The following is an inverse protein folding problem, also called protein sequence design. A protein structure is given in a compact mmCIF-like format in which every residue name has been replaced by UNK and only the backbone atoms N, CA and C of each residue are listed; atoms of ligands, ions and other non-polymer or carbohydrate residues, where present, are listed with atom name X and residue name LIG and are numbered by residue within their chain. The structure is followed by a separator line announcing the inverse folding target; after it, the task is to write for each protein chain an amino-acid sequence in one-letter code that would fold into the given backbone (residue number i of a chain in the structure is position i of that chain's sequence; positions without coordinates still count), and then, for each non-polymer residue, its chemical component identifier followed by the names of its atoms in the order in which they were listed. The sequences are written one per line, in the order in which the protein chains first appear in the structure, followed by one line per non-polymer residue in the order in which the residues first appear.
data_IF_495907929561
#
_entry.id   IF_495907929561
#
_cell.length_a   1.000
_cell.length_b   1.000
_cell.length_c   1.000
_cell.angle_alpha   90.00
_cell.angle_beta   90.00
_cell.angle_gamma   90.00
#
_symmetry.space_group_name_H-M   'P 1'
#
loop_
_entity.id
_entity.type
_entity.pdbx_description
1 polymer ?
#
# COMPACT_ATOMS: atom_id res chain seq x y z
N UNK A 1 -2.28 -48.86 -72.09
CA UNK A 1 -2.04 -48.99 -70.63
C UNK A 1 -1.13 -50.15 -70.84
N UNK A 2 0.30 -49.82 -69.86
CA UNK A 2 0.32 -50.50 -68.73
C UNK A 2 1.48 -49.85 -68.20
N UNK A 3 0.70 -49.70 -66.65
CA UNK A 3 1.03 -49.38 -65.51
C UNK A 3 2.69 -49.94 -65.50
N UNK A 4 3.74 -48.57 -65.02
CA UNK A 4 4.86 -49.11 -64.95
C UNK A 4 4.96 -48.65 -62.97
N UNK A 5 4.32 -49.66 -62.55
CA UNK A 5 4.51 -49.72 -60.74
C UNK A 5 5.76 -50.42 -60.61
N UNK A 6 6.50 -49.42 -60.28
CA UNK A 6 7.96 -48.81 -59.67
C UNK A 6 7.31 -50.20 -58.69
N UNK A 7 8.23 -51.55 -58.46
CA UNK A 7 8.08 -52.17 -56.69
C UNK A 7 8.76 -51.79 -55.72
N UNK A 8 8.89 -50.21 -55.50
CA UNK A 8 9.77 -49.61 -54.99
C UNK A 8 9.87 -50.34 -53.13
N UNK A 9 10.94 -51.02 -52.77
CA UNK A 9 10.68 -51.78 -51.04
C UNK A 9 9.83 -50.65 -50.43
N UNK A 10 9.20 -51.26 -49.60
CA UNK A 10 8.63 -50.45 -48.33
C UNK A 10 10.10 -49.33 -47.97
N UNK A 11 11.22 -50.10 -47.11
CA UNK A 11 11.76 -49.14 -46.85
C UNK A 11 12.91 -47.80 -48.13
N UNK A 12 12.63 -48.07 -49.24
CA UNK A 12 13.47 -47.28 -50.06
C UNK A 12 12.69 -45.83 -49.92
N UNK A 13 11.00 -46.57 -49.68
CA UNK A 13 10.05 -45.34 -49.52
C UNK A 13 10.00 -44.56 -48.54
N UNK A 14 10.01 -45.20 -47.78
CA UNK A 14 10.78 -45.12 -46.11
C UNK A 14 11.78 -43.78 -46.10
N UNK A 15 12.63 -44.27 -46.28
CA UNK A 15 14.23 -43.30 -46.70
C UNK A 15 13.95 -41.64 -47.72
N UNK A 16 12.71 -42.21 -49.07
CA UNK A 16 13.00 -41.12 -49.79
C UNK A 16 12.18 -40.08 -48.79
N UNK A 17 10.82 -40.33 -48.07
CA UNK A 17 10.22 -39.81 -47.58
C UNK A 17 10.82 -39.14 -46.45
N UNK A 18 12.09 -39.63 -45.62
CA UNK A 18 12.42 -38.87 -44.85
C UNK A 18 13.55 -37.87 -45.10
N UNK A 19 13.59 -38.05 -46.51
CA UNK A 19 15.30 -36.90 -47.22
C UNK A 19 14.21 -35.66 -47.49
N UNK A 20 12.97 -36.12 -48.11
CA UNK A 20 12.01 -34.98 -48.66
C UNK A 20 11.32 -34.40 -47.70
N UNK A 21 11.01 -34.84 -46.20
CA UNK A 21 10.89 -34.20 -45.04
C UNK A 21 12.33 -33.21 -44.60
N UNK A 22 13.19 -33.35 -44.68
CA UNK A 22 14.22 -32.86 -44.29
C UNK A 22 14.28 -31.55 -45.01
N UNK A 23 14.32 -31.86 -46.35
CA UNK A 23 14.94 -30.81 -47.58
C UNK A 23 13.74 -29.64 -47.54
N UNK A 24 11.86 -30.25 -46.62
CA UNK A 24 10.69 -28.66 -46.66
C UNK A 24 11.18 -28.49 -45.10
N UNK A 25 12.11 -28.61 -44.66
CA UNK A 25 12.23 -28.51 -43.18
C UNK A 25 11.78 -28.70 -42.15
N UNK A 26 10.84 -30.10 -42.34
CA UNK A 26 9.75 -30.18 -41.61
C UNK A 26 10.67 -31.47 -40.52
N UNK A 27 10.39 -32.11 -39.39
CA UNK A 27 10.69 -32.93 -38.30
C UNK A 27 10.45 -33.81 -39.00
N UNK A 28 11.74 -34.58 -39.37
CA UNK A 28 12.07 -36.70 -39.85
C UNK A 28 11.61 -37.37 -38.74
N UNK A 29 9.90 -37.40 -38.57
CA UNK A 29 9.63 -38.63 -37.41
C UNK A 29 8.74 -39.68 -37.63
N UNK A 30 9.11 -40.47 -37.28
CA UNK A 30 8.90 -41.77 -37.50
C UNK A 30 7.09 -41.87 -38.14
N UNK A 31 6.21 -41.33 -37.49
CA UNK A 31 5.32 -41.15 -38.10
C UNK A 31 5.13 -39.84 -39.41
N UNK A 32 5.60 -39.10 -39.50
CA UNK A 32 5.48 -38.28 -40.58
C UNK A 32 6.40 -38.74 -41.94
N UNK A 33 6.83 -39.81 -41.48
CA UNK A 33 7.78 -40.87 -42.80
C UNK A 33 6.55 -41.69 -42.68
N UNK A 34 5.74 -42.35 -42.14
CA UNK A 34 4.74 -43.31 -41.94
C UNK A 34 3.97 -42.93 -42.68
N UNK A 35 3.37 -41.33 -42.80
CA UNK A 35 2.00 -40.47 -43.27
C UNK A 35 2.87 -40.16 -44.68
N UNK A 36 4.08 -39.66 -44.86
CA UNK A 36 4.49 -39.25 -46.29
C UNK A 36 4.69 -40.53 -47.09
N UNK A 37 5.24 -41.56 -46.62
CA UNK A 37 5.70 -42.98 -47.53
C UNK A 37 4.78 -43.85 -47.52
N UNK A 38 3.45 -43.60 -46.70
CA UNK A 38 2.65 -45.15 -46.73
C UNK A 38 2.68 -46.11 -46.28
N UNK A 39 3.82 -46.39 -45.48
CA UNK A 39 4.52 -48.08 -44.97
C UNK A 39 4.32 -47.86 -43.70
N UNK A 40 4.42 -49.42 -43.27
CA UNK A 40 4.60 -49.43 -41.63
C UNK A 40 5.31 -48.91 -40.96
N UNK A 41 4.74 -48.56 -39.57
CA UNK A 41 5.25 -47.83 -38.66
C UNK A 41 6.45 -48.48 -38.49
N UNK A 42 7.02 -49.85 -38.36
CA UNK A 42 8.40 -50.43 -38.15
C UNK A 42 9.31 -49.70 -39.16
N UNK A 43 8.83 -49.53 -40.32
CA UNK A 43 10.12 -49.14 -41.51
C UNK A 43 9.98 -48.13 -41.49
N UNK A 44 8.90 -46.89 -41.35
CA UNK A 44 8.89 -45.66 -40.62
C UNK A 44 9.91 -45.20 -39.72
N UNK A 45 9.95 -46.01 -38.77
CA UNK A 45 10.55 -45.67 -37.18
C UNK A 45 12.60 -46.16 -37.62
N UNK A 46 12.57 -47.43 -38.74
CA UNK A 46 13.82 -47.40 -39.27
C UNK A 46 14.43 -46.27 -39.41
N UNK A 47 13.93 -45.36 -40.54
CA UNK A 47 14.07 -45.06 -41.27
C UNK A 47 14.36 -43.78 -41.08
N UNK A 48 13.24 -43.31 -40.33
CA UNK A 48 13.66 -42.03 -38.86
C UNK A 48 14.30 -41.68 -37.96
N UNK A 49 14.91 -43.25 -37.43
CA UNK A 49 16.10 -43.28 -36.90
C UNK A 49 17.64 -43.13 -37.29
N UNK A 50 18.04 -44.01 -38.93
CA UNK A 50 18.39 -43.73 -39.63
C UNK A 50 19.37 -42.30 -39.85
N UNK A 51 18.15 -41.33 -40.48
CA UNK A 51 18.25 -40.01 -40.67
C UNK A 51 18.57 -38.90 -39.57
N UNK A 52 17.93 -39.44 -38.45
CA UNK A 52 18.59 -38.77 -36.97
C UNK A 52 19.87 -38.96 -36.83
N UNK A 53 20.28 -40.13 -36.92
CA UNK A 53 21.59 -40.68 -36.59
C UNK A 53 22.56 -40.37 -37.66
N UNK A 54 22.22 -40.41 -39.01
CA UNK A 54 23.33 -40.01 -40.05
C UNK A 54 23.70 -38.26 -39.68
N UNK A 55 22.14 -37.73 -39.30
CA UNK A 55 22.40 -35.86 -39.15
C UNK A 55 23.13 -35.83 -37.43
N UNK A 56 22.86 -36.58 -36.92
CA UNK A 56 24.14 -36.53 -35.68
C UNK A 56 25.36 -36.14 -35.84
N UNK A 57 25.98 -37.50 -36.76
CA UNK A 57 26.78 -37.87 -37.45
C UNK A 57 28.01 -36.83 -38.11
N UNK A 58 26.53 -35.81 -38.94
CA UNK A 58 27.00 -34.81 -39.58
C UNK A 58 27.03 -33.35 -38.95
N UNK A 59 26.17 -33.60 -37.93
CA UNK A 59 26.64 -32.07 -36.95
C UNK A 59 27.18 -32.13 -35.87
N UNK A 60 27.65 -33.26 -35.37
CA UNK A 60 28.87 -33.47 -34.63
C UNK A 60 29.95 -32.57 -34.69
N UNK A 61 29.90 -31.77 -34.59
CA UNK A 61 31.49 -30.77 -34.94
C UNK A 61 31.84 -30.49 -33.35
N UNK A 62 33.01 -31.15 -33.53
CA UNK A 62 33.61 -31.33 -32.36
C UNK A 62 34.13 -29.67 -31.69
N UNK A 63 33.52 -28.96 -31.13
CA UNK A 63 34.07 -27.91 -30.57
C UNK A 63 34.97 -28.27 -29.72
N UNK A 64 36.05 -27.27 -30.00
CA UNK A 64 37.93 -27.52 -29.24
C UNK A 64 37.14 -26.58 -27.79
N UNK A 65 37.65 -26.77 -26.67
CA UNK A 65 38.20 -26.15 -25.65
C UNK A 65 38.62 -24.80 -25.93
N UNK A 66 38.57 -23.47 -25.69
CA UNK A 66 38.80 -22.38 -25.77
C UNK A 66 39.98 -21.96 -25.08
N UNK A 67 41.03 -22.00 -26.19
CA UNK A 67 42.37 -21.93 -25.61
C UNK A 67 42.18 -20.38 -24.48
N UNK A 68 43.98 -21.25 -23.38
CA UNK A 68 43.57 -20.81 -21.74
C UNK A 68 43.84 -18.62 -22.08
N UNK A 69 44.58 -18.70 -23.30
CA UNK A 69 45.12 -17.32 -23.50
C UNK A 69 43.81 -16.57 -23.73
N UNK A 70 42.99 -17.03 -24.35
CA UNK A 70 41.63 -16.10 -25.00
C UNK A 70 40.77 -16.54 -23.63
N UNK A 71 40.20 -17.39 -22.65
CA UNK A 71 39.66 -17.18 -21.53
C UNK A 71 40.48 -16.06 -20.44
N UNK A 72 41.61 -16.20 -20.20
CA UNK A 72 42.34 -15.28 -19.57
C UNK A 72 41.78 -13.58 -19.84
N UNK A 73 41.67 -13.47 -21.09
CA UNK A 73 41.71 -12.05 -21.56
C UNK A 73 40.24 -11.86 -21.78
N UNK A 74 39.10 -13.26 -21.64
CA UNK A 74 37.64 -12.58 -21.39
C UNK A 74 37.71 -12.38 -19.88
N UNK A 75 38.46 -13.24 -19.14
CA UNK A 75 38.38 -12.76 -17.22
C UNK A 75 38.71 -11.58 -17.00
N UNK A 76 39.83 -10.94 -17.38
CA UNK A 76 40.39 -9.71 -17.60
C UNK A 76 39.34 -8.72 -17.88
N UNK A 77 38.66 -9.00 -18.71
CA UNK A 77 37.81 -7.32 -19.48
C UNK A 77 36.59 -7.84 -19.01
N UNK A 78 36.28 -8.93 -18.27
CA UNK A 78 34.91 -8.62 -17.21
C UNK A 78 35.43 -8.37 -16.28
N UNK A 79 36.35 -8.65 -15.56
CA UNK A 79 36.94 -8.02 -14.26
C UNK A 79 36.83 -6.40 -14.37
N UNK A 80 37.53 -5.62 -15.73
CA UNK A 80 37.73 -4.50 -15.59
C UNK A 80 36.29 -4.04 -15.52
N UNK A 81 35.47 -4.47 -16.57
CA UNK A 81 33.83 -4.04 -16.28
C UNK A 81 33.14 -3.96 -15.20
N UNK A 82 33.46 -5.17 -14.50
CA UNK A 82 32.65 -5.18 -13.22
C UNK A 82 32.92 -4.58 -12.10
N UNK A 83 34.68 -4.23 -12.03
CA UNK A 83 34.99 -3.04 -11.24
C UNK A 83 34.58 -1.42 -11.45
N UNK A 84 34.89 -1.41 -12.64
CA UNK A 84 33.98 0.23 -13.80
C UNK A 84 32.43 -0.36 -13.47
N UNK A 85 31.55 -1.21 -13.36
CA UNK A 85 29.97 -0.97 -13.05
C UNK A 85 30.26 -0.26 -11.39
N UNK A 86 30.96 -0.98 -10.77
CA UNK A 86 31.22 -0.94 -9.04
C UNK A 86 31.54 0.63 -8.61
N UNK A 87 32.51 1.01 -9.80
CA UNK A 87 32.77 1.81 -9.14
C UNK A 87 31.52 2.97 -9.76
N UNK A 88 31.22 2.98 -10.44
CA UNK A 88 30.25 4.04 -11.31
C UNK A 88 28.65 3.79 -10.53
N UNK A 89 28.24 2.74 -9.66
CA UNK A 89 26.90 2.39 -8.77
C UNK A 89 27.52 2.64 -7.65
N UNK A 90 28.41 2.46 -6.62
CA UNK A 90 28.49 2.48 -5.46
C UNK A 90 28.30 3.88 -4.58
N UNK A 91 28.81 5.05 -5.28
CA UNK A 91 28.93 6.38 -4.45
C UNK A 91 27.33 6.56 -4.82
N UNK A 92 26.37 6.26 -5.93
CA UNK A 92 25.20 6.64 -5.88
C UNK A 92 24.15 5.61 -4.89
N UNK A 93 24.34 4.73 -4.41
CA UNK A 93 24.19 3.52 -3.80
C UNK A 93 24.39 4.06 -2.08
N UNK A 94 24.99 4.57 -1.77
CA UNK A 94 25.68 4.75 -0.77
C UNK A 94 25.55 6.16 -0.31
N UNK A 95 25.20 7.21 -1.51
CA UNK A 95 24.36 8.55 -1.45
C UNK A 95 22.80 8.29 -1.43
N UNK A 96 21.94 7.26 -1.82
CA UNK A 96 20.79 6.62 -1.59
C UNK A 96 20.81 5.86 -0.11
N UNK A 97 21.52 5.46 -0.04
CA UNK A 97 21.36 4.89 1.59
C UNK A 97 21.20 5.87 2.70
N UNK A 98 22.47 6.67 2.82
CA UNK A 98 22.50 7.71 3.49
C UNK A 98 21.34 9.08 3.77
N UNK A 99 20.41 8.97 2.06
CA UNK A 99 19.39 10.15 2.37
C UNK A 99 17.90 9.14 3.11
N UNK A 100 18.17 7.46 2.93
CA UNK A 100 16.91 6.96 3.08
C UNK A 100 16.93 7.07 4.84
N UNK A 101 18.15 6.59 5.52
CA UNK A 101 18.23 7.11 6.67
C UNK A 101 18.04 8.65 7.29
N UNK A 102 18.37 9.71 6.84
CA UNK A 102 17.77 10.86 7.22
C UNK A 102 16.07 11.01 6.93
N UNK A 103 15.60 10.75 6.08
CA UNK A 103 14.57 10.74 5.95
C UNK A 103 13.75 9.67 6.90
N UNK A 104 14.20 8.65 7.27
CA UNK A 104 13.49 7.72 8.09
C UNK A 104 13.76 8.54 10.10
N UNK A 105 14.88 9.59 10.37
CA UNK A 105 15.26 9.78 11.25
C UNK A 105 14.14 11.62 11.45
N UNK A 106 13.56 11.86 10.11
CA UNK A 106 12.80 13.23 9.81
C UNK A 106 11.16 12.74 9.83
N UNK A 107 10.78 11.37 9.44
CA UNK A 107 9.69 10.83 9.78
C UNK A 107 9.52 10.57 11.04
N UNK A 108 10.21 9.93 11.75
CA UNK A 108 10.30 9.55 13.56
C UNK A 108 9.97 11.12 14.08
N UNK A 109 10.96 11.59 13.65
CA UNK A 109 11.09 12.83 14.65
C UNK A 109 9.24 13.89 13.92
N UNK A 110 8.26 14.08 13.07
CA UNK A 110 7.39 14.61 12.40
C UNK A 110 6.25 13.58 12.84
N UNK A 111 6.43 12.51 13.44
CA UNK A 111 5.62 11.02 14.10
C UNK A 111 5.47 11.81 15.67
N UNK A 112 6.37 12.21 16.03
CA UNK A 112 6.51 12.35 17.64
C UNK A 112 6.10 13.82 17.76
N UNK A 113 6.21 14.81 16.42
CA UNK A 113 6.21 16.21 16.61
C UNK A 113 4.19 16.39 16.47
N UNK A 114 3.84 15.31 15.83
CA UNK A 114 2.16 14.63 15.77
C UNK A 114 1.93 14.53 17.01
N UNK A 115 2.30 13.38 17.39
CA UNK A 115 1.81 12.93 18.79
C UNK A 115 1.37 13.83 20.07
N UNK A 116 2.90 15.09 20.19
CA UNK A 116 2.75 16.32 21.02
C UNK A 116 1.68 17.03 20.53
N UNK A 117 1.51 17.54 19.25
CA UNK A 117 0.34 18.13 18.80
C UNK A 117 -0.78 17.63 19.14
N UNK A 118 -0.83 16.47 19.04
CA UNK A 118 -2.84 15.65 19.42
C UNK A 118 -2.66 15.69 21.19
N UNK A 119 -1.91 15.37 21.76
CA UNK A 119 -1.57 15.12 23.09
C UNK A 119 -1.71 16.89 23.48
N UNK A 120 -1.55 17.97 22.76
CA UNK A 120 -1.97 19.70 22.93
C UNK A 120 -3.19 19.86 22.97
N UNK A 121 -3.86 19.20 21.77
CA UNK A 121 -5.17 19.24 21.06
C UNK A 121 -6.25 18.82 22.12
N UNK A 122 -5.73 17.91 22.77
CA UNK A 122 -6.80 16.53 23.82
C UNK A 122 -6.70 17.58 25.12
N UNK A 123 -5.18 18.10 25.51
CA UNK A 123 -5.81 18.84 26.84
C UNK A 123 -6.40 20.29 26.56
N UNK A 124 -6.33 20.77 25.88
CA UNK A 124 -6.82 22.24 25.41
C UNK A 124 -8.17 22.02 24.90
N UNK A 125 -9.14 20.85 24.52
CA UNK A 125 -10.46 20.08 24.38
C UNK A 125 -10.66 20.08 25.95
N UNK A 126 -10.22 18.99 26.55
CA UNK A 126 -10.86 19.22 28.29
C UNK A 126 -10.65 20.20 28.49
N UNK A 127 -9.77 21.16 28.64
CA UNK A 127 -9.63 22.58 29.11
C UNK A 127 -11.29 23.25 28.80
N UNK A 128 -11.36 23.33 27.31
CA UNK A 128 -12.67 23.98 26.87
C UNK A 128 -13.64 23.65 27.55
N UNK A 129 -14.12 22.50 27.85
CA UNK A 129 -15.20 21.59 28.44
C UNK A 129 -15.21 22.02 29.83
N UNK A 130 -14.14 21.86 30.81
CA UNK A 130 -14.01 22.11 32.27
C UNK A 130 -14.71 23.64 31.86
N UNK A 131 -14.11 24.89 31.13
CA UNK A 131 -14.47 26.21 31.32
C UNK A 131 -16.08 26.64 30.93
N UNK A 132 -16.05 25.94 30.00
CA UNK A 132 -18.01 25.87 29.51
C UNK A 132 -18.79 25.32 30.50
N UNK A 133 -18.60 24.12 31.10
CA UNK A 133 -19.44 23.87 32.50
C UNK A 133 -19.37 24.98 33.58
N UNK A 134 -18.22 25.38 34.26
CA UNK A 134 -17.96 26.56 35.02
C UNK A 134 -19.16 27.76 34.27
N UNK A 135 -18.70 27.76 33.40
CA UNK A 135 -19.76 29.15 32.73
C UNK A 135 -20.89 28.95 32.94
N UNK A 136 -21.25 27.75 32.67
CA UNK A 136 -23.13 27.59 32.85
C UNK A 136 -23.38 26.99 34.04
N UNK A 137 -22.15 26.82 35.02
CA UNK A 137 -22.82 26.91 36.65
C UNK A 137 -22.74 28.41 36.99
N UNK A 138 -22.03 28.87 36.61
CA UNK A 138 -21.56 30.66 36.73
C UNK A 138 -23.34 31.21 36.54
N UNK A 139 -23.68 30.94 35.24
CA UNK A 139 -24.82 31.64 34.58
C UNK A 139 -25.73 31.49 35.63
N UNK A 140 -26.19 29.64 35.95
CA UNK A 140 -26.86 29.45 36.84
C UNK A 140 -27.17 30.42 37.87
N UNK A 141 -25.93 29.94 38.84
CA UNK A 141 -25.87 30.74 40.22
C UNK A 141 -26.12 32.29 40.22
N UNK A 142 -25.92 32.64 39.02
CA UNK A 142 -26.03 34.16 38.81
C UNK A 142 -27.30 34.36 38.66
N UNK A 143 -28.36 33.71 37.96
CA UNK A 143 -29.79 33.62 37.71
C UNK A 143 -30.39 33.44 39.06
N UNK A 144 -29.90 32.55 40.22
CA UNK A 144 -30.66 32.42 40.86
C UNK A 144 -30.29 33.22 41.85
N UNK A 145 -29.35 34.50 42.12
CA UNK A 145 -28.73 35.38 42.94
C UNK A 145 -29.75 36.66 42.39
N UNK A 146 -29.73 36.66 40.97
CA UNK A 146 -30.88 37.75 40.56
C UNK A 146 -32.19 37.45 41.10
N UNK A 147 -32.86 36.21 40.97
CA UNK A 147 -34.02 36.01 40.94
C UNK A 147 -34.28 35.86 42.78
N UNK A 148 -33.22 36.22 43.80
CA UNK A 148 -33.42 36.23 44.96
C UNK A 148 -33.00 37.17 45.45
N UNK A 149 -32.77 38.56 44.83
CA UNK A 149 -32.65 39.62 45.20
C UNK A 149 -33.82 40.86 44.90
N UNK A 150 -34.42 39.81 43.77
CA UNK A 150 -35.83 40.85 43.06
C UNK A 150 -36.98 40.29 44.59
N UNK A 151 -36.68 39.00 45.20
CA UNK A 151 -37.73 39.00 45.90
C UNK A 151 -37.32 39.35 47.27
N UNK A 152 -35.78 39.91 47.63
CA UNK A 152 -35.71 40.10 48.88
C UNK A 152 -36.52 41.80 48.65
N UNK A 153 -36.21 42.56 47.79
CA UNK A 153 -36.99 43.69 46.86
C UNK A 153 -37.90 44.17 47.40
N UNK A 154 -39.32 43.14 46.48
CA UNK A 154 -40.37 42.91 46.68
C UNK A 154 -41.00 43.03 48.27
N UNK A 155 -40.07 41.66 48.90
CA UNK A 155 -40.59 41.59 50.55
C UNK A 155 -39.83 42.89 51.35
N UNK A 156 -39.13 43.70 50.51
CA UNK A 156 -38.45 44.91 51.37
C UNK A 156 -39.67 45.80 51.26
N UNK A 157 -40.35 46.47 50.08
CA UNK A 157 -41.14 47.47 49.90
C UNK A 157 -42.45 46.84 50.43
N UNK A 158 -42.71 45.18 50.62
CA UNK A 158 -44.32 45.03 50.89
C UNK A 158 -44.24 45.24 52.87
N UNK A 159 -42.60 45.21 53.47
CA UNK A 159 -42.79 45.56 54.88
C UNK A 159 -42.96 47.21 55.15
N UNK A 160 -42.22 47.89 54.44
CA UNK A 160 -41.70 49.23 53.98
C UNK A 160 -43.55 50.29 53.93
N UNK A 161 -44.67 49.44 53.62
CA UNK A 161 -45.84 49.65 53.19
C UNK A 161 -46.39 49.32 54.17
N UNK A 162 -46.40 48.04 54.92
CA UNK A 162 -47.30 47.21 56.41
C UNK A 162 -46.59 48.48 57.26
N UNK A 163 -45.53 48.96 57.28
CA UNK A 163 -44.96 49.94 58.16
C UNK A 163 -45.37 51.80 58.40
N UNK A 164 -45.66 52.00 57.12
CA UNK A 164 -46.33 53.21 56.89
C UNK A 164 -48.11 52.83 57.68
N UNK A 165 -48.59 51.54 56.74
CA UNK A 165 -49.53 51.36 57.33
C UNK A 165 -50.02 51.49 58.92
N UNK A 166 -49.40 50.93 59.81
CA UNK A 166 -48.92 50.81 61.12
C UNK A 166 -48.71 52.10 61.77
N UNK A 167 -47.52 53.02 61.37
CA UNK A 167 -47.46 54.23 61.74
C UNK A 167 -48.91 55.27 61.48
N UNK A 168 -49.30 55.14 60.61
CA UNK A 168 -50.80 55.97 60.50
C UNK A 168 -51.49 55.44 61.23
N UNK A 169 -51.82 54.17 61.53
CA UNK A 169 -52.67 53.32 62.38
C UNK A 169 -52.71 53.90 64.27
N UNK A 170 -50.97 54.02 64.23
CA UNK A 170 -50.70 54.51 65.72
C UNK A 170 -50.66 55.80 65.74
N UNK A 171 -50.91 56.69 64.75
CA UNK A 171 -50.71 58.03 65.05
C UNK A 171 -52.32 58.17 65.33
N UNK A 172 -53.23 57.94 64.47
CA UNK A 172 -54.90 57.70 65.06
C UNK A 172 -55.03 57.87 65.90
N UNK A 173 -54.46 56.76 66.18
CA UNK A 173 -54.70 56.10 68.14
C UNK A 173 -54.46 57.09 68.79
N UNK A 174 -53.25 57.70 68.44
CA UNK A 174 -52.75 58.80 69.89
C UNK A 174 -53.38 59.56 69.70
N UNK A 175 -53.84 60.11 68.91
CA UNK A 175 -54.87 61.12 68.66
C UNK A 175 -56.07 61.27 69.05
N UNK A 176 -56.60 59.69 69.33
CA UNK A 176 -57.98 59.41 69.66
C UNK A 176 -57.77 59.67 72.12
N UNK A 177 -56.28 59.52 72.37
CA UNK A 177 -56.13 59.41 73.31
C UNK A 177 -56.97 60.98 74.18
N UNK A 178 -57.63 61.36 75.12
CA UNK A 178 -57.70 62.37 75.50
C UNK A 178 -56.98 63.16 76.44
N UNK A 179 -57.21 64.34 76.17
CA UNK A 179 -55.57 64.85 77.37
C UNK A 179 -55.92 65.32 78.63
N UNK A 180 -54.99 64.79 79.96
CA UNK A 180 -55.46 64.44 81.36
C UNK A 180 -56.02 65.94 81.69
N UNK A 181 -56.95 65.97 82.62
CA UNK A 181 -57.50 67.44 82.84
C UNK A 181 -56.61 67.09 83.75
N UNK A 182 -56.59 68.83 83.55
CA UNK A 182 -55.04 69.74 84.76
C UNK A 182 -56.07 70.47 86.09
#
# INVERSE_FOLDING_TARGET
MTDTQETTTPEARAEAAARDLADRGRAVTARAVREAAGVRMAVAAVAARAWREAQADETEVEVPEVPADVRGRLDAIWADAYRAAVATITPERDRLAVEVEELRGEVDALTATVEDVETERDEHAARLEEADQARTTAVSERGEAVARAERAEDRAAAVEAERDRLAEQVGALIARIPEPEA
#
